data_IF_932820914676
#
_entry.id   IF_932820914676
#
_cell.length_a   1.000
_cell.length_b   1.000
_cell.length_c   1.000
_cell.angle_alpha   90.00
_cell.angle_beta   90.00
_cell.angle_gamma   90.00
#
_symmetry.space_group_name_H-M   'P 1'
#
loop_
_entity.id
_entity.type
_entity.pdbx_description
1 polymer ?
#
# COMPACT_ATOMS: atom_id res chain seq x y z
N UNK A 1 -19.53 -11.59 -44.53
CA UNK A 1 -18.68 -10.37 -43.84
C UNK A 1 -19.13 -11.33 -42.46
N UNK A 2 -17.98 -11.74 -42.06
CA UNK A 2 -18.50 -12.13 -40.45
C UNK A 2 -17.65 -11.53 -39.58
N UNK A 3 -19.30 -11.06 -39.22
CA UNK A 3 -18.88 -10.64 -37.49
C UNK A 3 -18.42 -11.26 -36.30
N UNK A 4 -17.16 -10.99 -36.41
CA UNK A 4 -16.09 -11.31 -35.35
C UNK A 4 -16.87 -10.88 -33.82
N UNK A 5 -17.18 -12.22 -32.81
CA UNK A 5 -18.05 -11.86 -32.00
C UNK A 5 -17.34 -11.07 -30.64
N UNK A 6 -18.22 -10.57 -30.26
CA UNK A 6 -17.50 -9.44 -28.74
C UNK A 6 -17.31 -10.65 -27.43
N UNK A 7 -17.13 -11.64 -27.63
CA UNK A 7 -16.80 -12.82 -26.66
C UNK A 7 -15.80 -12.91 -26.02
N UNK A 8 -14.95 -12.75 -27.32
CA UNK A 8 -13.04 -12.62 -26.45
C UNK A 8 -12.73 -11.56 -25.34
N UNK A 9 -13.81 -9.97 -25.56
CA UNK A 9 -13.33 -9.14 -25.05
C UNK A 9 -13.65 -9.49 -23.44
N UNK A 10 -14.91 -10.12 -23.31
CA UNK A 10 -15.79 -10.25 -21.81
C UNK A 10 -14.71 -10.86 -20.62
N UNK A 11 -14.39 -11.92 -20.85
CA UNK A 11 -13.56 -12.60 -19.86
C UNK A 11 -12.10 -12.18 -19.84
N UNK A 12 -11.22 -11.06 -20.38
CA UNK A 12 -10.58 -10.35 -20.35
C UNK A 12 -10.64 -9.64 -19.10
N UNK A 13 -12.02 -8.88 -19.36
CA UNK A 13 -12.60 -7.66 -19.21
C UNK A 13 -12.48 -8.40 -17.45
N UNK A 14 -13.50 -9.34 -16.98
CA UNK A 14 -13.54 -9.57 -15.88
C UNK A 14 -12.80 -10.18 -15.39
N UNK A 15 -11.65 -10.77 -15.20
CA UNK A 15 -10.46 -11.58 -15.17
C UNK A 15 -9.40 -9.97 -14.07
N UNK A 16 -9.08 -8.43 -15.20
CA UNK A 16 -8.78 -7.70 -14.90
C UNK A 16 -9.89 -7.02 -13.63
N UNK A 17 -10.73 -6.71 -13.22
CA UNK A 17 -11.80 -6.27 -12.64
C UNK A 17 -11.39 -6.84 -11.04
N UNK A 18 -11.52 -8.19 -11.40
CA UNK A 18 -11.72 -9.26 -10.25
C UNK A 18 -9.92 -8.94 -9.61
N UNK A 19 -9.09 -8.57 -10.29
CA UNK A 19 -7.63 -8.51 -9.54
C UNK A 19 -7.69 -7.21 -9.39
N UNK A 20 -8.02 -5.63 -9.77
CA UNK A 20 -8.24 -4.73 -9.44
C UNK A 20 -8.74 -5.19 -8.24
N UNK A 21 -10.19 -5.30 -8.01
CA UNK A 21 -11.06 -5.46 -6.53
C UNK A 21 -10.20 -6.57 -5.74
N UNK A 22 -10.17 -7.77 -6.16
CA UNK A 22 -9.07 -8.01 -5.08
C UNK A 22 -8.23 -7.41 -4.24
N UNK A 23 -7.70 -6.60 -5.11
CA UNK A 23 -6.07 -6.02 -4.78
C UNK A 23 -6.60 -4.51 -3.82
N UNK A 24 -7.30 -3.91 -4.32
CA UNK A 24 -8.09 -2.62 -2.90
C UNK A 24 -8.30 -3.75 -2.43
N UNK A 25 -9.40 -4.90 -2.23
CA UNK A 25 -9.73 -5.23 -1.07
C UNK A 25 -8.69 -5.74 0.04
N UNK A 26 -7.08 -6.35 -0.38
CA UNK A 26 -6.26 -6.70 0.63
C UNK A 26 -5.41 -5.42 0.99
N UNK A 27 -6.00 -4.33 0.46
CA UNK A 27 -5.14 -3.50 1.17
C UNK A 27 -6.24 -2.79 2.16
N UNK A 28 -6.88 -2.39 1.52
CA UNK A 28 -8.20 -1.83 2.64
C UNK A 28 -8.52 -2.63 3.90
N UNK A 29 -8.63 -4.06 3.90
CA UNK A 29 -8.92 -4.92 4.90
C UNK A 29 -7.36 -4.76 5.61
N UNK A 30 -6.58 -5.50 4.82
CA UNK A 30 -5.05 -5.72 5.30
C UNK A 30 -4.65 -4.13 5.91
N UNK A 31 -4.65 -2.78 5.61
CA UNK A 31 -4.48 -1.99 6.56
C UNK A 31 -5.53 -2.16 8.05
N UNK A 32 -6.89 -2.21 7.75
CA UNK A 32 -8.00 -1.93 8.78
C UNK A 32 -7.22 -2.79 9.86
N UNK A 33 -7.19 -4.11 9.57
CA UNK A 33 -6.92 -5.46 10.14
C UNK A 33 -5.52 -5.11 10.96
N UNK A 34 -4.21 -4.55 10.10
CA UNK A 34 -3.32 -4.47 10.57
C UNK A 34 -2.94 -3.25 11.38
N UNK A 35 -3.71 -1.75 11.17
CA UNK A 35 -3.88 -1.08 12.39
C UNK A 35 -4.55 -1.73 13.79
N UNK A 36 -5.79 -2.40 13.98
CA UNK A 36 -6.20 -3.24 14.73
C UNK A 36 -5.35 -4.23 15.70
N UNK A 37 -4.46 -4.76 14.94
CA UNK A 37 -3.34 -5.89 15.39
C UNK A 37 -2.37 -5.08 16.30
N UNK A 38 -1.82 -3.72 15.38
CA UNK A 38 -0.46 -2.98 15.76
C UNK A 38 -1.28 -2.11 17.43
N UNK A 39 -2.75 -1.86 17.30
CA UNK A 39 -3.48 -1.27 18.81
C UNK A 39 -3.13 -2.00 19.70
N UNK A 40 -3.36 -3.28 19.82
CA UNK A 40 -3.50 -4.68 20.38
C UNK A 40 -2.11 -4.70 20.90
N UNK A 41 -1.08 -4.93 20.17
CA UNK A 41 0.53 -4.88 20.29
C UNK A 41 0.56 -3.69 21.60
N UNK A 42 0.29 -2.65 21.31
CA UNK A 42 0.76 -1.45 22.00
C UNK A 42 0.30 -1.75 23.03
N UNK A 43 -1.25 -1.53 23.11
CA UNK A 43 -1.89 -1.73 24.43
C UNK A 43 -1.47 -3.26 25.18
N UNK A 44 -0.67 -4.04 24.44
CA UNK A 44 -0.82 -5.20 25.51
C UNK A 44 1.07 -5.14 26.10
N UNK A 45 1.88 -4.16 25.42
CA UNK A 45 3.19 -3.78 25.79
C UNK A 45 3.35 -2.46 26.78
N UNK A 46 2.33 -1.80 26.67
CA UNK A 46 1.77 -0.45 27.18
C UNK A 46 1.69 -0.91 28.69
N UNK A 47 0.69 -1.72 28.71
CA UNK A 47 0.17 -2.70 29.85
C UNK A 47 1.53 -3.37 30.26
N UNK A 48 2.37 -3.97 29.99
CA UNK A 48 3.25 -4.54 30.41
C UNK A 48 4.32 -4.31 30.55
N UNK A 49 5.19 -3.36 30.15
CA UNK A 49 6.67 -2.33 29.80
C UNK A 49 6.07 -0.75 30.48
N UNK A 50 6.81 -0.14 31.12
CA UNK A 50 6.93 1.04 31.21
C UNK A 50 7.53 1.83 29.70
N UNK A 51 7.98 1.18 29.14
CA UNK A 51 8.23 1.02 27.46
C UNK A 51 7.21 1.94 26.40
N UNK A 52 7.36 2.69 26.04
CA UNK A 52 6.35 3.51 25.10
C UNK A 52 7.47 2.81 23.70
N UNK A 53 6.32 2.21 22.61
CA UNK A 53 7.06 1.52 21.63
C UNK A 53 7.28 2.88 20.35
N UNK A 54 8.39 2.44 19.85
CA UNK A 54 8.52 3.54 18.63
C UNK A 54 7.39 3.57 17.60
N UNK A 55 7.05 4.58 16.99
CA UNK A 55 6.19 5.25 16.00
C UNK A 55 5.74 3.88 15.50
N UNK A 56 7.21 4.20 14.69
CA UNK A 56 7.91 3.00 13.44
C UNK A 56 7.38 1.33 13.90
N UNK A 57 7.33 1.10 14.76
CA UNK A 57 6.86 -0.19 14.67
C UNK A 57 5.75 -0.43 14.43
N UNK A 58 4.96 0.46 14.76
CA UNK A 58 2.98 0.52 14.38
C UNK A 58 2.68 0.35 13.04
N UNK A 59 3.82 1.40 12.66
CA UNK A 59 3.65 0.94 10.90
C UNK A 59 4.24 0.02 10.09
N UNK A 60 5.36 -0.46 10.87
CA UNK A 60 5.74 -1.96 10.41
C UNK A 60 4.81 -3.18 10.51
N UNK A 61 4.08 -3.28 12.09
CA UNK A 61 3.09 -4.60 11.92
C UNK A 61 1.89 -3.98 10.84
N UNK A 62 1.66 -2.86 10.63
CA UNK A 62 0.71 -2.92 9.63
C UNK A 62 0.82 -3.30 8.15
N UNK A 63 2.00 -3.06 8.00
CA UNK A 63 2.65 -2.98 6.71
C UNK A 63 3.02 -4.48 6.29
N UNK A 64 3.23 -4.99 7.42
CA UNK A 64 3.46 -6.75 7.24
C UNK A 64 1.84 -7.48 6.40
N UNK A 65 0.60 -6.80 7.50
CA UNK A 65 -0.38 -7.35 7.62
C UNK A 65 -0.69 -7.32 5.74
N UNK A 66 -0.94 -5.99 5.63
CA UNK A 66 -1.11 -5.56 4.00
C UNK A 66 -0.33 -6.50 3.30
N UNK A 67 0.85 -6.50 3.47
CA UNK A 67 2.02 -7.36 2.50
C UNK A 67 1.25 -9.15 2.11
N UNK A 68 1.40 -9.65 3.62
CA UNK A 68 0.52 -10.98 3.52
C UNK A 68 -0.96 -10.46 2.51
N UNK A 69 -2.12 -10.13 2.70
CA UNK A 69 -3.07 -9.84 2.61
C UNK A 69 -2.83 -9.68 0.66
N UNK A 70 -2.04 -8.71 0.25
CA UNK A 70 -1.49 -8.47 -0.69
C UNK A 70 -1.01 -9.58 -1.60
N UNK A 71 -0.17 -10.23 -0.37
CA UNK A 71 0.47 -11.73 -1.31
C UNK A 71 -0.78 -13.01 -1.35
N UNK A 72 -1.59 -12.54 -0.97
CA UNK A 72 -2.85 -14.09 -1.30
C UNK A 72 -3.36 -13.57 -2.62
N UNK A 73 -3.18 -12.45 -2.84
CA UNK A 73 -4.05 -12.33 -4.38
C UNK A 73 -2.95 -12.41 -5.26
N UNK A 74 -1.39 -12.29 -4.71
CA UNK A 74 -0.10 -12.53 -5.81
C UNK A 74 0.36 -13.76 -6.17
N UNK A 75 0.01 -15.05 -5.13
CA UNK A 75 0.46 -15.87 -4.94
C UNK A 75 0.30 -16.93 -6.05
N UNK A 76 -0.97 -16.82 -6.62
CA UNK A 76 -1.23 -17.53 -8.18
C UNK A 76 -1.31 -17.32 -9.40
N UNK A 77 -0.55 -15.70 -9.28
CA UNK A 77 -0.63 -15.11 -10.80
C UNK A 77 1.48 -14.67 -11.02
N UNK A 78 2.12 -14.46 -10.28
CA UNK A 78 3.16 -14.46 -10.37
C UNK A 78 4.44 -15.33 -9.90
N UNK A 79 5.39 -15.86 -10.21
CA UNK A 79 6.26 -17.07 -9.87
C UNK A 79 6.69 -16.79 -8.76
N UNK A 80 7.25 -15.27 -7.98
CA UNK A 80 8.10 -15.01 -7.45
C UNK A 80 7.21 -14.35 -6.33
N UNK A 81 5.94 -14.70 -5.99
CA UNK A 81 5.29 -13.71 -4.89
C UNK A 81 5.21 -14.11 -3.61
N UNK A 82 6.17 -15.45 -3.38
CA UNK A 82 6.80 -15.52 -1.51
C UNK A 82 7.63 -14.35 -1.57
N UNK A 83 8.43 -13.45 -2.49
CA UNK A 83 9.54 -12.55 -1.93
C UNK A 83 8.84 -11.08 -1.94
N UNK A 84 7.51 -11.05 -2.27
CA UNK A 84 6.16 -9.91 -2.22
C UNK A 84 6.83 -9.39 -0.76
N UNK A 85 6.39 -10.46 0.35
CA UNK A 85 6.65 -10.56 1.59
C UNK A 85 7.90 -9.38 2.33
N UNK A 86 9.11 -9.93 1.81
CA UNK A 86 10.24 -9.55 1.89
C UNK A 86 10.71 -8.79 1.68
N UNK A 87 10.38 -8.05 0.84
CA UNK A 87 10.29 -6.88 -0.70
C UNK A 87 9.31 -5.75 0.22
N UNK A 88 8.26 -6.25 1.07
CA UNK A 88 7.16 -4.82 1.66
C UNK A 88 7.85 -4.69 2.90
N UNK A 89 8.63 -6.11 3.18
CA UNK A 89 8.85 -5.57 4.73
C UNK A 89 10.30 -5.08 4.90
N UNK A 90 11.21 -5.39 3.97
CA UNK A 90 12.54 -4.27 4.01
C UNK A 90 12.24 -2.98 3.32
N UNK A 91 11.07 -2.66 2.58
CA UNK A 91 10.53 -1.25 2.24
C UNK A 91 9.88 -1.10 3.08
N UNK A 92 9.30 -1.48 4.21
CA UNK A 92 8.46 -0.51 5.15
C UNK A 92 9.64 0.07 6.00
N UNK A 93 10.74 -1.03 6.57
CA UNK A 93 11.41 -0.48 7.67
C UNK A 93 13.00 0.27 6.91
N UNK A 94 13.08 -0.02 5.98
CA UNK A 94 14.16 1.20 5.29
C UNK A 94 13.82 2.25 4.65
N UNK A 95 12.35 2.07 4.00
CA UNK A 95 11.43 2.85 3.93
C UNK A 95 11.14 4.57 4.90
N UNK A 96 10.99 3.50 6.13
CA UNK A 96 11.00 4.47 7.48
C UNK A 96 11.99 5.23 8.03
N UNK A 97 13.07 4.26 7.90
CA UNK A 97 14.07 5.03 8.07
C UNK A 97 14.74 5.91 6.94
N UNK A 98 14.61 6.29 6.13
CA UNK A 98 15.01 6.84 4.94
C UNK A 98 14.21 7.99 5.44
N UNK A 99 12.63 7.79 5.39
CA UNK A 99 11.88 8.98 5.40
C UNK A 99 11.63 9.92 6.74
N UNK A 100 12.37 9.47 8.25
CA UNK A 100 12.21 9.94 9.04
C UNK A 100 13.95 10.58 9.26
N UNK A 101 14.74 9.98 8.53
CA UNK A 101 16.00 10.88 8.13
C UNK A 101 15.64 12.72 7.38
N UNK A 102 14.69 12.25 6.40
CA UNK A 102 14.55 13.32 5.56
C UNK A 102 14.24 14.49 5.75
N UNK A 103 12.83 14.15 6.70
CA UNK A 103 11.94 14.50 7.43
C UNK A 103 12.61 15.49 8.47
N UNK A 104 13.36 14.85 9.09
CA UNK A 104 14.16 15.29 9.95
C UNK A 104 15.00 16.95 9.77
N UNK A 105 16.12 16.40 8.78
CA UNK A 105 16.55 17.37 7.21
C UNK A 105 15.70 18.39 7.10
N UNK A 106 15.02 18.64 6.29
CA UNK A 106 13.85 19.14 5.76
C UNK A 106 13.76 20.46 6.87
N UNK A 107 13.02 19.73 8.25
CA UNK A 107 12.10 20.27 9.48
C UNK A 107 13.87 21.36 10.30
N UNK A 108 15.09 20.20 10.19
CA UNK A 108 15.84 21.47 11.01
C UNK A 108 16.31 22.88 9.85
N UNK A 109 16.28 22.93 8.35
CA UNK A 109 16.42 23.84 7.72
C UNK A 109 15.30 24.32 7.08
N UNK A 110 14.18 24.11 7.81
CA UNK A 110 12.79 24.89 7.67
C UNK A 110 12.17 24.53 5.99
N UNK A 111 12.18 23.34 5.31
CA UNK A 111 12.57 23.76 4.26
C UNK A 111 11.26 23.59 3.44
N UNK A 112 10.18 22.97 4.64
CA UNK A 112 8.91 22.12 4.34
C UNK A 112 7.51 22.88 5.49
N UNK A 113 6.71 23.27 5.00
CA UNK A 113 5.97 23.32 6.00
C UNK A 113 4.95 22.23 6.51
N UNK A 114 4.56 21.77 7.35
CA UNK A 114 3.92 21.07 8.66
C UNK A 114 3.13 20.56 7.70
N UNK A 115 2.41 21.31 7.11
CA UNK A 115 1.20 20.70 6.23
C UNK A 115 1.58 19.60 5.31
N UNK A 116 2.87 19.35 4.29
CA UNK A 116 3.44 18.57 3.40
C UNK A 116 4.38 17.78 4.38
N UNK A 117 4.24 17.89 5.36
CA UNK A 117 5.62 16.81 6.26
C UNK A 117 5.15 15.26 6.06
N UNK A 118 4.15 14.96 6.34
CA UNK A 118 3.47 13.85 6.08
C UNK A 118 3.09 13.36 4.90
N UNK A 119 2.37 14.04 3.75
CA UNK A 119 2.53 13.49 2.53
C UNK A 119 3.60 13.57 1.85
N UNK A 120 4.66 14.55 2.68
CA UNK A 120 6.51 13.67 1.99
C UNK A 120 6.61 12.19 2.29
N UNK A 121 6.60 12.04 3.75
CA UNK A 121 6.97 11.25 4.26
C UNK A 121 5.98 10.00 3.82
N UNK A 122 4.80 9.77 3.42
CA UNK A 122 4.17 8.96 2.80
C UNK A 122 4.99 8.65 1.75
N UNK A 123 4.88 9.63 0.83
CA UNK A 123 5.85 9.56 -0.89
C UNK A 123 6.67 8.56 -0.59
N UNK A 124 7.77 9.45 0.41
CA UNK A 124 9.26 8.34 0.30
C UNK A 124 9.35 7.19 0.55
N UNK A 125 8.16 6.90 1.86
CA UNK A 125 7.74 5.35 2.47
C UNK A 125 7.15 4.64 0.95
N UNK A 126 6.19 5.24 0.49
CA UNK A 126 5.35 4.61 -0.77
C UNK A 126 6.40 3.66 -1.99
N UNK A 127 7.16 5.31 -2.40
CA UNK A 127 8.17 5.12 -2.86
C UNK A 127 9.37 4.13 -2.95
N UNK A 128 9.36 3.73 -1.52
CA UNK A 128 10.62 2.63 -1.16
C UNK A 128 9.84 1.38 -1.06
N UNK A 129 8.79 0.76 -0.83
CA UNK A 129 8.13 0.00 -0.55
C UNK A 129 7.74 -0.45 -1.65
N UNK A 130 7.52 0.74 -3.30
CA UNK A 130 7.61 0.45 -4.99
C UNK A 130 8.30 -0.12 -5.04
N UNK A 131 9.40 0.47 -4.65
CA UNK A 131 11.05 0.12 -5.70
C UNK A 131 11.45 -1.55 -4.75
N UNK A 132 10.85 -2.04 -3.69
CA UNK A 132 11.55 -3.19 -3.44
C UNK A 132 10.51 -4.15 -4.03
N UNK A 133 9.13 -3.85 -4.31
CA UNK A 133 8.29 -4.55 -4.81
C UNK A 133 8.18 -4.93 -6.40
N UNK A 134 8.94 -3.80 -7.00
CA UNK A 134 9.30 -3.45 -8.11
C UNK A 134 10.22 -4.31 -8.60
N UNK A 135 11.17 -4.75 -7.71
CA UNK A 135 11.93 -5.72 -8.26
C UNK A 135 11.87 -7.44 -8.01
N UNK A 136 10.37 -7.54 -7.32
CA UNK A 136 9.74 -8.78 -7.66
C UNK A 136 9.05 -8.79 -8.76
N UNK A 137 8.43 -8.03 -9.16
CA UNK A 137 7.92 -7.76 -10.29
C UNK A 137 8.35 -8.76 -11.60
N UNK A 138 8.14 -9.50 -12.35
CA UNK A 138 8.67 -10.23 -13.70
C UNK A 138 9.21 -9.20 -14.54
N UNK A 139 10.68 -9.78 -14.71
CA UNK A 139 11.33 -8.83 -15.47
C UNK A 139 10.92 -8.37 -16.86
N UNK A 140 9.97 -9.11 -17.51
CA UNK A 140 9.83 -9.04 -18.65
C UNK A 140 8.15 -7.79 -18.60
N UNK A 141 7.79 -7.46 -17.63
CA UNK A 141 6.64 -6.55 -17.84
C UNK A 141 6.29 -4.83 -17.99
N UNK A 142 6.41 -4.62 -19.03
CA UNK A 142 6.49 -3.17 -19.55
C UNK A 142 6.03 -2.39 -18.86
N UNK A 143 6.76 -1.00 -18.68
CA UNK A 143 6.72 -0.65 -17.57
C UNK A 143 6.28 -0.80 -15.70
N UNK A 144 6.72 -1.51 -15.44
CA UNK A 144 6.76 -2.26 -14.20
C UNK A 144 7.70 -0.93 -13.25
N UNK A 145 8.70 -0.29 -14.22
CA UNK A 145 8.86 1.03 -12.95
C UNK A 145 8.11 2.17 -12.90
N UNK A 146 6.51 2.33 -13.41
CA UNK A 146 5.76 3.27 -13.14
C UNK A 146 5.09 2.50 -11.32
N UNK A 147 5.00 0.96 -11.36
CA UNK A 147 4.91 0.51 -9.81
C UNK A 147 5.38 1.36 -8.84
N UNK A 148 6.74 1.85 -9.24
CA UNK A 148 7.14 3.18 -7.71
C UNK A 148 6.43 3.78 -7.60
N UNK A 149 5.92 4.95 -8.83
CA UNK A 149 5.29 6.09 -8.98
C UNK A 149 4.02 5.94 -8.61
N UNK A 150 3.70 4.55 -8.89
CA UNK A 150 1.99 4.29 -8.47
C UNK A 150 1.76 4.80 -6.77
N UNK A 151 2.64 3.65 -6.13
CA UNK A 151 2.68 3.39 -5.05
C UNK A 151 3.41 5.10 -3.77
N UNK A 152 4.23 5.65 -4.52
CA UNK A 152 4.07 6.77 -4.02
C UNK A 152 3.42 7.92 -4.09
N UNK A 153 2.65 8.16 -5.42
CA UNK A 153 1.24 9.08 -4.93
C UNK A 153 -0.10 8.38 -4.63
N UNK A 154 0.02 7.00 -4.90
CA UNK A 154 -1.54 6.27 -3.78
C UNK A 154 -1.34 6.54 -2.51
N UNK A 155 0.05 6.39 -1.52
CA UNK A 155 0.55 6.55 -0.09
C UNK A 155 0.39 7.96 -0.06
N UNK A 156 0.76 9.14 -0.79
CA UNK A 156 0.74 10.67 -0.62
C UNK A 156 -0.57 11.05 -0.53
N UNK A 157 -1.54 10.29 -1.55
CA UNK A 157 -2.83 10.84 -1.46
C UNK A 157 -3.96 9.82 -0.20
N UNK A 158 -3.70 8.91 -0.19
CA UNK A 158 -3.77 8.36 1.26
C UNK A 158 -4.00 9.23 2.58
N UNK A 159 -2.58 9.79 2.87
CA UNK A 159 -2.51 10.68 4.17
C UNK A 159 -3.42 11.55 3.98
N UNK A 160 -4.21 12.99 3.22
CA UNK A 160 -5.07 13.52 3.50
C UNK A 160 -6.49 13.28 3.89
N UNK A 161 -6.60 11.53 3.28
CA UNK A 161 -7.72 10.95 3.61
C UNK A 161 -8.21 10.32 5.46
N UNK A 162 -6.94 10.30 5.36
CA UNK A 162 -6.50 9.96 7.17
C UNK A 162 -7.09 10.79 8.05
N UNK A 163 -6.35 11.95 7.65
CA UNK A 163 -6.97 13.52 8.45
C UNK A 163 -8.15 13.81 7.79
N UNK A 164 -8.77 13.50 7.41
CA UNK A 164 -10.34 13.56 7.09
C UNK A 164 -10.92 13.49 7.81
N UNK A 165 -10.77 11.66 7.45
CA UNK A 165 -11.60 10.98 8.59
C UNK A 165 -11.58 11.24 10.15
N UNK A 166 -9.91 11.02 10.62
CA UNK A 166 -9.93 11.19 11.97
C UNK A 166 -10.77 12.89 12.59
N UNK A 167 -10.53 13.86 11.36
CA UNK A 167 -11.33 15.10 12.26
C UNK A 167 -12.85 15.02 11.97
N UNK A 168 -12.71 14.11 10.88
CA UNK A 168 -14.64 14.24 10.74
C UNK A 168 -15.21 13.19 12.10
N UNK A 169 -14.65 12.31 12.47
CA UNK A 169 -15.20 10.88 13.34
C UNK A 169 -14.86 11.05 14.91
N UNK A 170 -13.27 11.19 15.22
CA UNK A 170 -12.72 10.66 16.05
C UNK A 170 -13.40 11.29 17.74
N UNK A 171 -14.36 12.40 17.84
CA UNK A 171 -15.28 12.85 18.60
C UNK A 171 -16.85 11.68 19.30
N UNK A 172 -16.57 10.87 17.99
CA UNK A 172 -18.35 10.30 17.81
C UNK A 172 -18.09 8.89 18.16
N UNK A 173 -16.58 7.76 17.84
CA UNK A 173 -16.00 6.65 17.81
C UNK A 173 -15.20 6.42 18.37
N UNK A 174 -14.49 5.23 19.11
CA UNK A 174 -13.64 5.02 19.92
C UNK A 174 -12.48 4.76 19.11
N UNK A 175 -11.24 5.80 19.75
CA UNK A 175 -10.19 5.92 19.03
C UNK A 175 -9.24 4.64 18.61
N UNK A 176 -9.48 3.30 18.36
CA UNK A 176 -8.76 2.32 18.09
C UNK A 176 -10.11 1.88 16.29
N UNK A 177 -11.46 2.60 17.11
CA UNK A 177 -12.24 2.31 15.75
C UNK A 177 -11.72 3.76 14.68
N UNK A 178 -11.63 4.86 14.98
CA UNK A 178 -11.33 5.68 13.91
C UNK A 178 -10.14 5.64 13.32
N UNK A 179 -8.91 5.02 14.32
CA UNK A 179 -7.51 4.54 13.61
C UNK A 179 -7.61 3.30 12.69
N UNK A 180 -8.33 2.24 12.96
CA UNK A 180 -9.17 1.34 11.91
C UNK A 180 -9.54 1.44 10.46
N UNK A 181 -10.30 2.42 10.89
CA UNK A 181 -11.25 3.13 9.43
C UNK A 181 -10.16 4.32 8.69
N UNK A 182 -9.36 4.99 9.23
CA UNK A 182 -8.21 5.83 8.81
C UNK A 182 -7.49 4.55 7.84
N UNK A 183 -6.85 3.51 8.53
CA UNK A 183 -5.76 2.85 7.48
C UNK A 183 -6.99 1.87 6.79
N UNK A 184 -8.29 1.29 6.98
CA UNK A 184 -8.87 1.02 5.81
C UNK A 184 -9.27 2.08 5.13
N UNK A 185 -9.24 3.09 4.98
CA UNK A 185 -9.23 4.44 3.93
C UNK A 185 -8.38 4.96 2.93
N UNK A 186 -7.16 4.65 3.98
CA UNK A 186 -6.07 4.90 3.23
C UNK A 186 -5.64 3.55 2.62
N UNK A 187 -5.58 1.95 3.11
CA UNK A 187 -5.65 1.18 2.48
C UNK A 187 -6.21 1.14 0.67
N UNK A 188 -7.55 1.61 1.07
CA UNK A 188 -8.24 1.59 -0.15
C UNK A 188 -7.91 3.10 -1.43
N UNK A 189 -7.14 3.84 -0.80
CA UNK A 189 -6.72 4.62 -1.67
C UNK A 189 -5.27 4.25 -2.27
N UNK A 190 -4.53 3.83 -1.28
CA UNK A 190 -3.21 3.34 -1.84
C UNK A 190 -3.65 1.83 -3.15
N UNK A 191 -4.73 1.24 -2.73
CA UNK A 191 -5.03 -0.14 -3.32
C UNK A 191 -5.66 0.06 -4.48
N UNK A 192 -6.49 1.19 -4.98
CA UNK A 192 -7.21 1.88 -6.09
C UNK A 192 -6.16 2.53 -7.39
N UNK A 193 -5.18 2.88 -6.26
CA UNK A 193 -3.95 3.49 -7.42
C UNK A 193 -2.84 2.39 -7.95
N UNK A 194 -2.69 1.46 -6.42
CA UNK A 194 -1.74 0.52 -7.12
C UNK A 194 -2.42 -0.68 -8.16
N UNK A 195 -3.37 -0.95 -7.77
CA UNK A 195 -4.36 -2.26 -8.09
C UNK A 195 -4.77 -1.91 -10.01
N UNK A 196 -4.95 -0.26 -10.23
CA UNK A 196 -5.25 0.19 -11.38
C UNK A 196 -4.44 -0.22 -12.18
N UNK A 197 -2.78 0.12 -11.70
CA UNK A 197 -1.40 -0.07 -11.98
C UNK A 197 -0.93 -1.38 -12.52
N UNK A 198 -1.36 -2.25 -11.44
CA UNK A 198 -1.49 -3.88 -11.54
C UNK A 198 -2.17 -4.32 -12.82
N UNK A 199 -3.42 -4.00 -12.55
CA UNK A 199 -4.02 -4.68 -13.83
C UNK A 199 -3.50 -4.35 -15.24
N UNK A 200 -3.50 -2.75 -15.37
CA UNK A 200 -2.96 -2.43 -16.85
C UNK A 200 -1.36 -3.12 -16.87
N UNK A 201 -0.38 -3.47 -16.26
CA UNK A 201 0.97 -4.20 -16.28
C UNK A 201 0.80 -5.51 -17.00
N UNK A 202 -0.13 -6.07 -16.00
CA UNK A 202 -0.63 -7.38 -16.52
C UNK A 202 -1.39 -7.44 -17.28
N UNK A 203 -2.09 -6.73 -18.35
CA UNK A 203 -3.04 -6.97 -19.43
C UNK A 203 -1.75 -6.59 -20.53
N UNK A 204 -1.24 -5.47 -20.25
CA UNK A 204 -0.30 -5.26 -21.46
C UNK A 204 0.86 -6.66 -21.52
N UNK A 205 1.19 -7.13 -20.68
CA UNK A 205 2.34 -8.36 -21.33
C UNK A 205 1.43 -9.46 -21.66
N UNK A 206 0.00 -9.84 -21.84
CA UNK A 206 -0.84 -11.15 -21.52
C UNK A 206 -0.93 -10.32 -23.38
N UNK A 207 -1.09 -9.16 -23.60
CA UNK A 207 -1.22 -8.86 -25.03
C UNK A 207 0.03 -8.75 -26.16
N UNK A 208 0.88 -9.10 -25.27
CA UNK A 208 2.60 -9.17 -26.26
C UNK A 208 2.85 -10.41 -26.62
N UNK A 209 2.46 -11.38 -25.66
CA UNK A 209 2.80 -12.49 -25.74
C UNK A 209 1.64 -13.57 -26.44
N UNK A 210 0.34 -12.84 -27.32
CA UNK A 210 -0.69 -13.49 -28.50
C UNK A 210 0.52 -13.69 -29.36
N UNK A 211 0.34 -14.33 -30.44
CA UNK A 211 0.81 -14.63 -31.67
C UNK A 211 0.46 -13.81 -32.53
#
# INVERSE_FOLDING_TARGET
>A
MDTVEPSFNAAGARSAGSLWLAWLLACSLGGALGAGVADLIVTLLENSTTLTPPEYMLYAIIGVVIALAQWMVLRRRIPRAGWWILASLAGWAGGSFISSAALGALEEFGLLPAILTYPVSFTILGAAVGLLQWAVLPPGLPGAGWWVVGNGVGWALGWPVVLGVDWAVKATIPESASFALSFLLFGATAGLVTGLLLTYLMRGSAAQIAP
#
